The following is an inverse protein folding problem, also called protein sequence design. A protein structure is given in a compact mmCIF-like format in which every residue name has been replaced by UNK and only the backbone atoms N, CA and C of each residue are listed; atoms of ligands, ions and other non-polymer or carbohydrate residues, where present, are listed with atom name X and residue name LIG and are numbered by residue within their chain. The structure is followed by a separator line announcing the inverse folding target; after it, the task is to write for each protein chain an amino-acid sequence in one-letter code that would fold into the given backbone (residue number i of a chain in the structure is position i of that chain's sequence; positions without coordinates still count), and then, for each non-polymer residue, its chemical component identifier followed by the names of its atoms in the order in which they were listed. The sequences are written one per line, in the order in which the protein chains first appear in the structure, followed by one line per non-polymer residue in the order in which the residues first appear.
data_IF_930435584214
#
_entry.id   IF_930435584214
#
_cell.length_a   1.000
_cell.length_b   1.000
_cell.length_c   1.000
_cell.angle_alpha   90.00
_cell.angle_beta   90.00
_cell.angle_gamma   90.00
#
_symmetry.space_group_name_H-M   'P 1'
#
loop_
_entity.id
_entity.type
_entity.pdbx_description
1 polymer ?
#
# COMPACT_ATOMS: atom_id res chain seq x y z
N UNK A 1 7.44 -9.47 22.18
CA UNK A 1 7.99 -9.00 20.63
C UNK A 1 9.97 -8.45 20.38
N UNK A 2 10.64 -9.05 19.83
CA UNK A 2 12.23 -7.97 19.55
C UNK A 2 11.79 -6.77 19.79
N UNK A 3 12.54 -5.98 20.61
CA UNK A 3 12.05 -4.62 20.63
C UNK A 3 12.81 -3.55 18.81
N UNK A 4 11.93 -3.69 18.22
CA UNK A 4 12.00 -3.03 16.80
C UNK A 4 11.27 -1.67 16.83
N UNK A 5 11.66 -0.86 16.57
CA UNK A 5 10.77 0.35 16.36
C UNK A 5 10.03 0.87 15.47
N UNK A 6 10.73 0.04 14.60
CA UNK A 6 9.42 -0.01 13.23
C UNK A 6 8.07 -0.69 13.66
N UNK A 7 8.53 -2.33 14.37
CA UNK A 7 7.07 -2.55 14.86
C UNK A 7 6.26 -1.83 15.90
N UNK A 8 6.98 -1.35 16.66
CA UNK A 8 6.07 -0.95 17.75
C UNK A 8 5.57 0.01 17.62
N UNK A 9 6.40 1.23 16.71
CA UNK A 9 5.36 2.79 16.41
C UNK A 9 4.36 2.12 15.24
N UNK A 10 4.73 1.06 14.41
CA UNK A 10 3.14 1.10 14.10
C UNK A 10 2.16 0.69 14.38
N UNK A 11 2.82 -0.48 15.80
CA UNK A 11 1.79 -0.97 16.24
C UNK A 11 0.88 0.15 17.28
N UNK A 12 1.44 1.11 17.43
CA UNK A 12 1.10 1.91 18.70
C UNK A 12 0.18 2.76 17.90
N UNK A 13 0.64 3.46 16.54
CA UNK A 13 -0.12 3.94 15.50
C UNK A 13 -1.33 3.15 15.12
N UNK A 14 -1.61 1.99 15.38
CA UNK A 14 -2.82 0.74 14.92
C UNK A 14 -3.82 0.73 16.17
N UNK A 15 -3.05 1.16 17.53
CA UNK A 15 -3.72 0.80 18.75
C UNK A 15 -4.43 2.14 19.04
N UNK A 16 -3.88 3.46 18.43
CA UNK A 16 -4.45 4.69 18.65
C UNK A 16 -5.91 4.93 17.73
N UNK A 17 -5.93 4.13 17.04
CA UNK A 17 -7.28 4.03 15.99
C UNK A 17 -8.31 3.63 17.12
N UNK A 18 -9.45 4.59 17.22
CA UNK A 18 -10.60 3.90 18.76
C UNK A 18 -11.15 2.80 18.08
N UNK A 19 -11.43 2.69 17.15
CA UNK A 19 -12.55 1.69 16.18
C UNK A 19 -12.61 0.29 16.74
N UNK A 20 -13.01 -0.52 17.06
CA UNK A 20 -12.50 -1.66 16.87
C UNK A 20 -12.68 -3.01 16.35
N UNK A 21 -12.72 -2.43 14.81
CA UNK A 21 -13.58 -3.30 13.53
C UNK A 21 -12.73 -2.48 12.36
N UNK A 22 -11.44 -2.45 11.85
CA UNK A 22 -11.04 -2.00 10.80
C UNK A 22 -10.79 -3.07 9.55
N UNK A 23 -11.06 -1.92 8.75
CA UNK A 23 -10.57 -2.47 7.10
C UNK A 23 -9.36 -2.69 6.51
N UNK A 24 -8.95 -3.42 5.66
CA UNK A 24 -7.40 -2.93 5.41
C UNK A 24 -7.10 -2.91 3.80
N UNK A 25 -7.19 -2.08 2.89
CA UNK A 25 -6.34 -1.77 1.71
C UNK A 25 -5.43 -2.84 1.60
N UNK A 26 -5.29 -4.57 1.05
CA UNK A 26 -4.85 -5.53 1.12
C UNK A 26 -4.23 -6.28 -0.30
N UNK A 27 -3.07 -6.00 -0.78
CA UNK A 27 -2.43 -6.31 -1.35
C UNK A 27 -1.55 -7.91 -1.74
N UNK A 28 -1.37 -8.42 -0.36
CA UNK A 28 -0.70 -9.81 -0.26
C UNK A 28 1.24 -8.79 0.06
N UNK A 29 1.06 -7.89 -0.19
CA UNK A 29 2.21 -7.55 -0.54
C UNK A 29 3.32 -6.96 1.34
N UNK A 30 4.43 -7.10 2.11
CA UNK A 30 5.32 -7.15 2.77
C UNK A 30 4.49 -6.03 3.65
N UNK A 31 3.80 -4.96 3.07
CA UNK A 31 3.16 -3.80 3.46
C UNK A 31 1.78 -4.18 4.59
N UNK A 32 0.93 -4.56 3.55
CA UNK A 32 0.02 -4.78 4.01
C UNK A 32 -0.56 -6.24 4.49
N UNK A 33 0.71 -7.15 4.65
CA UNK A 33 0.33 -8.14 5.33
C UNK A 33 1.37 -7.86 7.04
N UNK A 34 2.26 -7.28 7.00
CA UNK A 34 2.72 -6.30 8.65
C UNK A 34 1.90 -5.95 8.63
N UNK A 35 0.97 -4.74 8.49
CA UNK A 35 -0.04 -4.10 8.47
C UNK A 35 -1.18 -5.48 9.21
N UNK A 36 -1.63 -5.78 8.49
CA UNK A 36 -2.79 -6.65 8.78
C UNK A 36 -2.15 -7.90 10.12
N UNK A 37 -0.94 -7.98 10.02
CA UNK A 37 -0.73 -8.93 11.47
C UNK A 37 -0.77 -8.21 12.56
N UNK A 38 -0.17 -7.06 12.41
CA UNK A 38 -0.01 -6.18 13.46
C UNK A 38 -1.32 -5.59 14.24
N UNK A 39 -2.70 -5.18 13.09
CA UNK A 39 -3.66 -5.07 13.23
C UNK A 39 -4.94 -5.91 14.41
N UNK A 40 -4.44 -7.72 13.99
CA UNK A 40 -5.29 -8.49 14.07
C UNK A 40 -4.88 -8.75 15.54
N UNK A 41 -3.96 -8.09 16.29
CA UNK A 41 -3.44 -8.30 17.89
C UNK A 41 -4.56 -7.41 18.88
N UNK A 42 -5.01 -5.98 18.29
CA UNK A 42 -6.10 -5.22 18.93
C UNK A 42 -7.31 -4.81 18.03
N UNK A 43 -7.60 -5.24 16.66
CA UNK A 43 -8.55 -4.62 15.91
C UNK A 43 -9.05 -6.00 15.35
N UNK A 44 -10.71 -6.20 15.03
CA UNK A 44 -11.18 -7.01 14.23
C UNK A 44 -10.70 -6.69 12.54
N UNK A 45 -10.01 -7.62 12.26
CA UNK A 45 -9.58 -7.31 10.72
C UNK A 45 -10.31 -7.93 9.44
N UNK A 46 -10.58 -6.95 8.53
CA UNK A 46 -11.51 -7.21 7.10
C UNK A 46 -10.46 -6.81 6.16
N UNK A 47 -9.89 -7.51 5.59
CA UNK A 47 -8.85 -7.74 4.35
C UNK A 47 -9.66 -7.41 3.24
N UNK A 48 -9.47 -6.25 2.12
CA UNK A 48 -9.96 -6.09 1.53
C UNK A 48 -9.05 -5.87 0.09
N UNK A 49 -9.51 -6.77 -1.15
CA UNK A 49 -8.24 -6.39 -2.26
C UNK A 49 -9.43 -6.67 -3.75
N UNK A 50 -8.55 -5.87 -4.60
CA UNK A 50 -9.01 -5.25 -5.70
C UNK A 50 -8.98 -6.66 -6.81
N UNK A 51 -9.83 -7.55 -7.47
CA UNK A 51 -9.87 -8.06 -8.27
C UNK A 51 -10.57 -7.59 -9.84
N UNK A 52 -9.36 -8.10 -10.81
CA UNK A 52 -9.81 -7.54 -12.49
C UNK A 52 -10.00 -9.22 -12.56
N UNK A 53 -11.06 -8.88 -13.27
CA UNK A 53 -11.44 -10.22 -14.29
C UNK A 53 -10.70 -11.40 -14.87
N UNK A 54 -9.49 -10.37 -15.59
CA UNK A 54 -8.67 -10.75 -15.64
C UNK A 54 -7.99 -11.81 -15.02
N UNK A 55 -7.31 -12.84 -15.13
CA UNK A 55 -6.73 -13.79 -14.02
C UNK A 55 -5.31 -13.48 -13.72
N UNK A 56 -5.43 -12.91 -12.73
CA UNK A 56 -4.03 -11.94 -12.26
C UNK A 56 -3.51 -13.02 -11.11
N UNK A 57 -2.25 -13.28 -10.89
CA UNK A 57 -1.08 -13.58 -10.40
C UNK A 57 -0.96 -13.02 -8.53
N UNK A 58 -1.42 -11.65 -8.61
CA UNK A 58 -1.53 -10.61 -7.84
C UNK A 58 -2.90 -10.86 -6.54
N UNK A 59 -3.95 -11.86 -6.92
CA UNK A 59 -4.99 -12.19 -6.20
C UNK A 59 -5.14 -13.53 -5.76
N UNK A 60 -3.36 -14.60 -6.55
CA UNK A 60 -3.31 -15.82 -5.82
C UNK A 60 -2.73 -15.54 -4.38
N UNK A 61 -1.40 -14.39 -4.72
CA UNK A 61 -0.86 -14.33 -3.10
C UNK A 61 -1.56 -13.25 -2.07
N UNK A 62 -2.78 -12.47 -2.77
CA UNK A 62 -3.66 -11.64 -1.47
C UNK A 62 -4.06 -13.04 -0.82
N UNK A 63 -4.80 -13.59 -1.22
CA UNK A 63 -5.94 -15.13 -1.09
C UNK A 63 -4.74 -15.56 -0.36
N UNK A 64 -3.87 -16.45 -0.60
CA UNK A 64 -2.21 -17.11 0.60
C UNK A 64 -1.75 -16.35 1.77
N UNK A 65 -2.02 -14.67 1.72
CA UNK A 65 -1.36 -14.33 2.36
C UNK A 65 -2.49 -14.34 3.78
N UNK A 66 -4.04 -14.08 3.09
CA UNK A 66 -5.18 -14.09 3.92
C UNK A 66 -4.94 -15.14 4.90
N UNK A 67 -5.31 -16.56 4.13
CA UNK A 67 -5.74 -17.44 4.26
C UNK A 67 -4.26 -18.11 5.50
N UNK A 68 -3.09 -17.75 5.21
CA UNK A 68 -1.82 -17.77 6.37
C UNK A 68 -2.17 -16.95 7.44
N UNK A 69 -2.79 -15.82 7.26
CA UNK A 69 -2.97 -15.41 8.17
C UNK A 69 -4.03 -15.45 8.84
N UNK A 70 -5.24 -16.07 8.58
CA UNK A 70 -6.61 -16.56 9.03
C UNK A 70 -7.70 -15.21 9.43
N UNK A 71 -7.44 -14.70 8.46
CA UNK A 71 -8.11 -13.15 8.60
C UNK A 71 -9.40 -13.12 7.20
N UNK A 72 -9.76 -12.95 7.28
CA UNK A 72 -11.57 -12.97 5.84
C UNK A 72 -10.89 -11.73 5.16
N UNK A 73 -10.70 -12.46 3.76
CA UNK A 73 -10.59 -11.90 2.61
C UNK A 73 -12.01 -11.37 1.59
N UNK A 74 -12.31 -9.93 1.24
CA UNK A 74 -13.45 -9.82 0.85
C UNK A 74 -12.67 -9.20 -1.03
N UNK A 75 -13.10 -10.02 -1.63
CA UNK A 75 -12.35 -9.83 -3.00
C UNK A 75 -13.09 -9.15 -3.94
N UNK A 76 -13.01 -6.99 -4.12
CA UNK A 76 -13.80 -6.29 -5.29
C UNK A 76 -13.60 -6.37 -5.93
N UNK A 77 -14.51 -7.56 -7.16
CA UNK A 77 -14.60 -7.26 -8.59
C UNK A 77 -14.48 -5.78 -8.90
N UNK A 78 -14.13 -5.69 -10.09
CA UNK A 78 -14.14 -4.70 -11.12
C UNK A 78 -14.25 -4.80 -12.31
N UNK A 79 -14.75 -4.45 -13.44
CA UNK A 79 -14.76 -4.50 -14.97
C UNK A 79 -13.84 -3.06 -15.37
N UNK A 80 -13.75 -3.18 -16.48
CA UNK A 80 -12.98 -2.00 -17.39
C UNK A 80 -13.48 -0.95 -17.52
N UNK A 81 -15.19 -1.11 -17.67
CA UNK A 81 -16.37 -0.24 -17.61
C UNK A 81 -16.52 0.66 -16.63
N UNK A 82 -15.90 0.19 -15.81
CA UNK A 82 -16.29 0.66 -13.61
C UNK A 82 -14.59 1.30 -13.98
N UNK A 83 -13.87 0.43 -14.05
CA UNK A 83 -12.63 1.47 -14.10
C UNK A 83 -12.55 2.88 -14.84
N UNK A 84 -13.05 3.06 -16.34
CA UNK A 84 -13.32 3.92 -17.14
C UNK A 84 -13.79 5.19 -16.59
N UNK A 85 -15.17 4.47 -15.97
CA UNK A 85 -15.97 5.77 -15.16
C UNK A 85 -15.15 5.89 -14.04
N UNK A 86 -14.86 5.68 -13.28
CA UNK A 86 -13.99 5.53 -12.37
C UNK A 86 -12.78 6.96 -12.61
N UNK A 87 -12.31 6.88 -13.73
CA UNK A 87 -10.85 7.61 -14.41
C UNK A 87 -11.28 9.11 -14.19
N UNK A 88 -11.92 9.25 -13.70
CA UNK A 88 -12.20 10.93 -13.69
C UNK A 88 -11.85 11.74 -12.72
N UNK A 89 -13.08 10.94 -11.71
CA UNK A 89 -12.65 11.24 -10.13
C UNK A 89 -11.39 10.87 -9.84
N UNK A 90 -11.12 9.96 -10.28
CA UNK A 90 -9.63 9.36 -9.82
C UNK A 90 -8.30 10.61 -10.30
N UNK A 91 -8.61 11.02 -11.33
CA UNK A 91 -7.33 12.29 -12.19
C UNK A 91 -7.67 13.18 -11.33
N UNK A 92 -9.32 13.78 -10.87
CA UNK A 92 -9.27 14.67 -10.24
C UNK A 92 -8.70 14.66 -8.67
N UNK A 93 -8.75 13.36 -7.75
CA UNK A 93 -8.16 13.28 -6.70
C UNK A 93 -6.69 13.44 -7.05
N UNK A 94 -5.85 12.71 -8.17
CA UNK A 94 -4.89 12.80 -8.46
C UNK A 94 -4.38 14.26 -8.98
N UNK A 95 -5.02 15.16 -9.28
CA UNK A 95 -4.08 16.50 -9.34
C UNK A 95 -3.88 16.27 -10.93
N UNK A 96 -4.54 15.90 -11.80
CA UNK A 96 -3.97 15.83 -12.89
C UNK A 96 -2.70 14.92 -13.19
N UNK A 97 -2.66 13.81 -12.21
CA UNK A 97 -1.10 12.94 -12.56
C UNK A 97 -2.27 11.93 -13.13
N UNK A 98 -1.94 11.68 -14.06
CA UNK A 98 -2.23 10.05 -14.85
C UNK A 98 -1.59 8.91 -14.09
N UNK A 99 -0.88 8.73 -13.76
CA UNK A 99 -0.29 7.64 -13.72
C UNK A 99 -0.84 7.17 -12.03
N UNK A 100 -0.44 8.10 -10.95
CA UNK A 100 -1.89 8.15 -9.85
C UNK A 100 -3.46 7.80 -10.47
N UNK A 101 -4.10 8.15 -10.82
CA UNK A 101 -5.33 8.04 -11.47
C UNK A 101 -5.58 6.87 -11.82
N UNK A 102 -4.69 6.11 -12.51
CA UNK A 102 -4.68 4.79 -12.74
C UNK A 102 -4.81 3.86 -11.32
N UNK A 103 -3.91 4.49 -10.12
CA UNK A 103 -3.92 3.54 -9.20
C UNK A 103 -5.37 4.11 -8.39
N UNK A 104 -5.58 5.55 -7.98
CA UNK A 104 -6.72 5.37 -7.43
C UNK A 104 -8.40 5.49 -8.38
N UNK A 105 -8.46 4.69 -9.49
CA UNK A 105 -9.16 4.65 -10.12
C UNK A 105 -9.93 3.38 -9.53
N UNK A 106 -8.99 2.09 -9.72
CA UNK A 106 -9.74 0.73 -8.87
C UNK A 106 -9.81 0.92 -7.71
N UNK A 107 -8.93 1.80 -6.63
CA UNK A 107 -9.71 2.45 -4.88
C UNK A 107 -10.66 3.18 -4.46
N UNK A 108 -11.48 3.64 -6.04
CA UNK A 108 -12.69 4.24 -5.89
C UNK A 108 -14.24 3.21 -5.47
N UNK A 109 -13.78 1.73 -6.15
CA UNK A 109 -14.65 0.85 -6.29
C UNK A 109 -14.73 -0.24 -5.05
N UNK A 110 -12.82 -0.47 -4.58
CA UNK A 110 -12.57 -0.78 -3.08
C UNK A 110 -13.15 0.14 -1.84
N UNK A 111 -13.07 1.55 -2.20
CA UNK A 111 -13.66 2.23 -0.92
C UNK A 111 -15.30 2.21 -0.80
N UNK A 112 -16.11 2.02 -1.63
CA UNK A 112 -16.69 1.92 -1.84
C UNK A 112 -17.91 0.70 -1.35
N UNK A 113 -17.11 -0.43 -1.46
CA UNK A 113 -17.31 -1.68 -0.58
C UNK A 113 -16.75 -1.92 0.68
N UNK A 114 -16.04 -0.90 1.05
CA UNK A 114 -15.80 -1.58 2.86
C UNK A 114 -16.74 -1.01 3.12
N UNK A 115 -17.15 -2.05 4.29
CA UNK A 115 -18.06 -2.00 5.06
C UNK A 115 -18.22 -1.60 6.62
N UNK A 116 -16.50 -1.55 6.92
CA UNK A 116 -15.63 -0.69 8.13
C UNK A 116 -15.87 0.88 7.76
N UNK A 117 -15.73 1.03 8.65
CA UNK A 117 -15.86 2.67 9.07
C UNK A 117 -14.29 3.57 8.89
N UNK A 118 -13.42 2.40 9.42
CA UNK A 118 -11.78 2.98 9.51
C UNK A 118 -11.44 1.84 8.48
N UNK A 119 -10.39 2.26 7.63
CA UNK A 119 -9.94 1.48 6.33
C UNK A 119 -8.05 1.96 6.05
N UNK A 120 -7.45 1.20 6.82
CA UNK A 120 -5.93 1.34 6.63
C UNK A 120 -5.47 1.42 5.13
N UNK A 121 -4.22 2.07 5.18
CA UNK A 121 -3.60 1.93 3.79
C UNK A 121 -2.04 1.73 4.14
N UNK A 122 -1.56 1.23 3.43
CA UNK A 122 0.27 0.89 3.51
C UNK A 122 1.36 1.91 2.91
N UNK A 123 0.19 3.39 3.27
CA UNK A 123 1.50 4.22 2.29
C UNK A 123 2.17 4.86 3.20
N UNK A 124 3.24 5.49 2.23
CA UNK A 124 4.43 6.17 2.92
C UNK A 124 5.65 4.58 3.30
N UNK A 125 5.40 3.36 3.10
CA UNK A 125 6.32 2.28 2.92
C UNK A 125 7.16 2.70 1.80
N UNK A 126 6.86 3.17 0.75
CA UNK A 126 7.82 3.40 -0.28
C UNK A 126 9.07 4.21 -0.12
N UNK A 127 8.76 5.52 0.44
CA UNK A 127 9.24 6.24 0.46
C UNK A 127 10.36 6.21 1.77
N UNK A 128 9.70 5.25 3.14
CA UNK A 128 10.60 5.12 4.56
C UNK A 128 11.61 3.99 3.66
N UNK A 129 11.20 2.49 3.08
CA UNK A 129 12.14 1.60 3.13
C UNK A 129 12.57 1.49 1.38
N UNK A 130 12.91 2.35 0.90
CA UNK A 130 13.22 2.42 -0.36
C UNK A 130 12.26 1.89 -1.52
N UNK A 131 11.09 1.82 -1.80
CA UNK A 131 10.42 0.46 -2.19
C UNK A 131 10.20 0.86 -3.84
N UNK A 132 10.69 1.99 -4.52
CA UNK A 132 10.38 2.34 -5.92
C UNK A 132 11.94 2.03 -6.81
N UNK A 133 12.21 1.70 -8.02
CA UNK A 133 13.14 1.27 -8.59
C UNK A 133 13.70 2.89 -8.80
N UNK A 134 13.45 3.83 -9.10
CA UNK A 134 13.63 5.38 -8.77
C UNK A 134 14.53 5.61 -7.67
N UNK A 135 14.38 5.03 -6.59
CA UNK A 135 14.66 5.31 -5.59
C UNK A 135 16.65 5.34 -5.39
N UNK A 136 16.40 3.87 -6.21
CA UNK A 136 18.00 3.20 -6.17
C UNK A 136 18.43 4.19 -7.38
N UNK A 137 18.29 5.47 -7.88
CA UNK A 137 18.80 5.59 -9.19
C UNK A 137 19.04 7.38 -8.58
N UNK A 138 18.71 7.72 -7.08
CA UNK A 138 18.99 9.18 -6.71
C UNK A 138 20.97 9.47 -6.61
N UNK A 139 21.44 10.27 -6.46
CA UNK A 139 22.87 10.22 -5.64
C UNK A 139 22.38 9.60 -4.03
N UNK A 140 23.63 9.49 -3.53
CA UNK A 140 23.71 9.51 -2.74
C UNK A 140 23.86 10.18 -1.55
N UNK A 141 24.43 11.38 -1.66
CA UNK A 141 24.72 12.60 -1.24
C UNK A 141 23.23 13.19 -0.57
N UNK A 142 22.29 13.00 -1.69
CA UNK A 142 20.99 13.17 -1.61
C UNK A 142 19.61 12.55 -1.18
N UNK A 143 20.06 11.12 -1.01
CA UNK A 143 19.14 10.19 -0.62
C UNK A 143 18.04 10.31 -0.06
N UNK A 144 18.48 10.46 1.69
CA UNK A 144 17.55 10.65 2.85
C UNK A 144 16.82 12.13 2.27
N UNK A 145 17.63 12.91 2.28
CA UNK A 145 16.99 14.41 1.75
C UNK A 145 15.82 14.14 0.81
N UNK A 146 16.02 13.74 -0.49
CA UNK A 146 14.74 13.14 -1.18
C UNK A 146 13.43 12.42 -0.68
N UNK A 147 14.25 11.46 0.00
CA UNK A 147 13.08 10.35 0.63
C UNK A 147 12.60 11.41 1.70
N UNK A 148 12.91 11.89 2.45
CA UNK A 148 11.99 12.54 3.32
C UNK A 148 11.29 13.56 2.61
N UNK A 149 11.78 14.27 1.51
CA UNK A 149 10.66 14.54 0.85
C UNK A 149 9.69 14.20 -0.24
N UNK A 150 9.49 13.65 -0.42
CA UNK A 150 8.82 12.50 -1.08
C UNK A 150 7.87 12.38 0.27
N UNK A 151 8.46 11.52 1.41
CA UNK A 151 7.81 11.05 2.13
C UNK A 151 6.98 12.77 3.06
N UNK A 152 7.18 13.39 3.23
CA UNK A 152 6.49 14.65 3.12
C UNK A 152 5.70 15.09 2.27
N UNK A 153 5.71 14.95 1.07
CA UNK A 153 4.68 15.61 0.50
C UNK A 153 3.56 14.40 0.15
N UNK A 154 3.47 13.34 0.78
CA UNK A 154 2.52 12.18 0.71
C UNK A 154 1.51 12.70 1.29
N UNK A 155 1.41 13.65 2.20
CA UNK A 155 0.35 14.42 3.45
C UNK A 155 -0.67 15.24 1.97
N UNK A 156 0.24 15.83 0.82
CA UNK A 156 -0.43 16.65 -0.19
C UNK A 156 -1.07 15.91 -1.17
N UNK A 157 -0.42 14.73 -1.47
CA UNK A 157 -0.46 14.20 -2.57
C UNK A 157 -1.86 12.90 -2.31
N UNK A 158 -0.65 11.43 -2.17
CA UNK A 158 -1.55 10.11 -2.30
C UNK A 158 -2.58 10.12 -0.54
N UNK A 159 -1.33 10.83 0.47
CA UNK A 159 -2.68 10.11 1.69
C UNK A 159 -3.72 11.20 1.46
N UNK A 160 -3.43 12.79 0.96
CA UNK A 160 -4.59 13.50 0.79
C UNK A 160 -5.48 12.73 -0.18
N UNK A 161 -5.24 12.38 -1.08
CA UNK A 161 -6.01 11.68 -2.01
C UNK A 161 -7.54 10.66 -1.85
N UNK A 162 -6.35 9.67 -1.07
CA UNK A 162 -7.02 8.63 -0.17
C UNK A 162 -7.80 9.03 0.95
N UNK A 163 -7.45 10.24 1.80
CA UNK A 163 -8.53 10.49 2.54
C UNK A 163 -9.73 11.20 2.03
N UNK A 164 -9.49 12.38 1.26
CA UNK A 164 -10.68 12.68 0.19
C UNK A 164 -11.42 11.78 -0.42
N UNK A 165 -11.14 10.31 -1.04
CA UNK A 165 -11.77 9.03 -1.69
C UNK A 165 -12.70 8.71 -0.02
N UNK A 166 -11.51 8.30 0.86
CA UNK A 166 -12.42 7.96 1.85
C UNK A 166 -14.19 8.61 2.55
N UNK A 167 -13.58 9.78 3.04
CA UNK A 167 -14.62 10.95 3.49
C UNK A 167 -15.71 10.97 2.27
N UNK A 168 -15.46 10.97 1.09
CA UNK A 168 -17.13 10.91 0.07
C UNK A 168 -17.76 9.83 0.36
N UNK A 169 -17.32 8.51 0.43
CA UNK A 169 -17.65 7.41 0.93
C UNK A 169 -18.21 6.97 2.08
N UNK A 170 -18.31 8.48 3.46
CA UNK A 170 -18.21 7.85 4.24
C UNK A 170 -17.10 7.45 5.69
N UNK A 171 -15.96 7.62 4.85
CA UNK A 171 -15.25 6.41 6.07
C UNK A 171 -13.98 7.41 6.18
N UNK A 172 -13.25 7.06 7.28
CA UNK A 172 -11.54 7.81 7.76
C UNK A 172 -10.67 6.52 7.12
N UNK A 173 -10.06 6.96 6.74
CA UNK A 173 -8.30 6.61 5.92
C UNK A 173 -7.34 6.59 7.55
N UNK A 174 -6.66 5.89 7.32
CA UNK A 174 -5.64 5.48 8.39
C UNK A 174 -3.94 5.14 7.63
N UNK A 175 -2.79 5.36 8.22
CA UNK A 175 -1.71 5.53 7.62
C UNK A 175 -0.83 5.34 8.93
N UNK A 176 -0.55 4.01 8.73
CA UNK A 176 -0.33 3.72 10.39
C UNK A 176 1.99 3.79 10.10
N UNK A 177 2.51 4.08 8.52
CA UNK A 177 3.56 4.19 8.31
C UNK A 177 4.04 5.62 8.08
N UNK A 178 2.45 6.42 7.94
CA UNK A 178 3.11 8.11 8.42
C UNK A 178 3.13 8.62 9.27
N UNK A 179 4.95 8.30 10.22
CA UNK A 179 5.00 8.79 11.52
C UNK A 179 6.52 9.49 11.14
N UNK A 180 6.71 10.24 11.51
CA UNK A 180 7.75 11.03 11.48
C UNK A 180 8.98 10.39 12.34
N UNK A 181 8.16 9.85 13.70
CA UNK A 181 8.97 8.95 13.79
C UNK A 181 9.65 7.72 13.35
N UNK A 182 8.89 6.98 12.10
CA UNK A 182 9.24 5.93 11.22
C UNK A 182 10.83 6.71 10.53
N UNK A 183 10.14 7.82 9.89
CA UNK A 183 11.39 8.54 9.47
C UNK A 183 12.49 8.81 10.17
N UNK A 184 12.47 9.02 11.10
CA UNK A 184 13.66 9.46 12.00
C UNK A 184 14.77 8.68 12.18
N UNK A 185 13.93 7.36 12.59
CA UNK A 185 14.18 5.79 12.51
C UNK A 185 15.10 5.19 11.88
N UNK A 186 14.43 4.98 10.38
CA UNK A 186 15.02 4.52 9.25
C UNK A 186 15.79 5.45 8.74
N UNK A 187 15.87 6.86 9.30
CA UNK A 187 17.17 7.38 8.68
C UNK A 187 18.31 7.17 9.47
N UNK A 188 17.88 7.20 10.59
CA UNK A 188 19.48 6.88 11.48
C UNK A 188 20.19 5.41 10.70
N UNK A 189 19.99 4.51 10.03
CA UNK A 189 20.47 3.47 9.22
C UNK A 189 21.20 4.22 8.03
N UNK A 190 22.47 3.20 7.83
CA UNK A 190 23.32 3.46 6.52
C UNK A 190 22.36 3.68 5.62
N UNK A 191 22.88 4.30 4.16
CA UNK A 191 21.91 3.74 3.57
C UNK A 191 22.23 2.41 2.69
N UNK A 192 23.30 1.52 2.59
CA UNK A 192 23.55 -0.05 2.72
C UNK A 192 22.50 -0.99 2.85
N UNK A 193 22.07 -0.41 4.35
CA UNK A 193 20.68 -1.34 5.21
C UNK A 193 19.75 -1.36 4.89
N UNK A 194 19.66 -0.02 4.53
CA UNK A 194 17.96 0.49 3.98
C UNK A 194 17.71 -0.10 2.60
N UNK A 195 18.53 -0.08 1.66
CA UNK A 195 18.81 -0.43 0.26
C UNK A 195 19.60 -1.20 -0.32
N UNK A 196 19.91 -2.50 0.75
CA UNK A 196 20.48 -3.91 0.33
C UNK A 196 20.79 -4.76 -0.88
N UNK A 197 19.21 -4.86 -1.47
CA UNK A 197 18.73 -5.76 -2.32
C UNK A 197 17.56 -4.93 -2.90
N UNK A 198 17.82 -3.96 -3.80
CA UNK A 198 17.33 -3.84 -5.07
C UNK A 198 16.72 -4.71 -5.74
N UNK A 199 16.57 -5.95 -5.71
CA UNK A 199 15.48 -6.75 -6.54
C UNK A 199 14.68 -6.56 -5.77
N UNK A 200 14.43 -7.07 -4.50
CA UNK A 200 13.67 -7.67 -3.61
C UNK A 200 12.87 -6.00 -3.18
N UNK A 201 13.65 -5.01 -2.73
CA UNK A 201 13.55 -3.62 -2.48
C UNK A 201 12.73 -4.04 -0.74
N UNK A 202 12.54 -2.66 -0.33
CA UNK A 202 12.22 -2.35 1.47
C UNK A 202 13.06 -3.36 2.09
N UNK A 203 14.26 -3.80 2.05
CA UNK A 203 15.45 -4.47 2.83
C UNK A 203 15.21 -4.39 4.13
N UNK A 204 15.02 -3.07 4.70
CA UNK A 204 15.20 -3.09 6.28
C UNK A 204 13.86 -3.55 6.71
N UNK A 205 12.36 -3.31 6.15
CA UNK A 205 11.19 -3.66 6.55
C UNK A 205 10.75 -4.95 6.24
N UNK A 206 11.54 -5.68 5.43
CA UNK A 206 11.72 -7.24 5.10
C UNK A 206 12.19 -7.58 6.19
N UNK A 207 13.24 -7.25 6.62
CA UNK A 207 14.24 -7.82 7.82
C UNK A 207 13.48 -7.61 8.92
N UNK A 208 12.76 -6.74 9.35
CA UNK A 208 12.11 -6.11 10.42
C UNK A 208 10.61 -6.86 10.57
N UNK A 209 9.88 -7.49 9.89
CA UNK A 209 9.46 -8.53 9.86
C UNK A 209 9.43 -9.89 9.71
N UNK A 210 10.96 -10.11 10.03
CA UNK A 210 11.04 -11.77 10.05
C UNK A 210 10.90 -12.19 11.62
N UNK A 211 10.07 -13.53 11.35
CA UNK A 211 9.27 -14.17 11.90
C UNK A 211 8.03 -13.54 12.52
N UNK A 212 7.44 -12.42 11.61
CA UNK A 212 5.88 -12.08 12.00
C UNK A 212 5.44 -12.09 10.83
N UNK A 213 5.68 -11.86 9.85
CA UNK A 213 4.98 -12.00 8.75
C UNK A 213 4.86 -13.95 8.03
N UNK A 214 3.98 -14.31 6.99
CA UNK A 214 4.61 -15.45 6.73
C UNK A 214 6.01 -15.24 5.60
N UNK A 215 7.09 -16.24 5.47
CA UNK A 215 8.01 -15.83 5.15
C UNK A 215 8.09 -16.32 3.43
N UNK A 216 7.09 -16.61 3.19
CA UNK A 216 7.19 -16.14 1.64
C UNK A 216 6.45 -14.88 1.25
N UNK A 217 5.70 -13.95 1.93
CA UNK A 217 5.79 -12.78 1.60
C UNK A 217 6.57 -11.76 1.85
N UNK A 218 7.87 -12.25 2.98
CA UNK A 218 9.20 -12.16 3.35
C UNK A 218 9.89 -11.68 2.22
N UNK A 219 10.34 -13.25 1.75
CA UNK A 219 11.35 -13.23 0.60
C UNK A 219 10.83 -13.09 -0.77
N UNK A 220 9.45 -12.58 -1.36
CA UNK A 220 8.68 -12.62 -2.61
C UNK A 220 9.88 -11.48 -2.99
N UNK A 221 10.36 -11.56 -4.28
CA UNK A 221 10.49 -10.39 -5.58
C UNK A 221 9.36 -9.39 -5.52
N UNK A 222 9.78 -7.86 -5.50
CA UNK A 222 8.91 -7.13 -5.65
C UNK A 222 8.39 -7.71 -7.05
N UNK A 223 7.50 -7.83 -7.79
CA UNK A 223 7.10 -7.35 -9.06
C UNK A 223 6.47 -6.17 -8.97
N UNK A 224 7.28 -5.00 -9.68
CA UNK A 224 7.38 -3.42 -9.25
C UNK A 224 5.46 -3.73 -10.21
N UNK A 225 4.69 -2.77 -9.05
CA UNK A 225 3.23 -2.59 -9.23
C UNK A 225 2.30 -3.28 -10.57
N UNK A 226 2.51 -4.12 -11.24
CA UNK A 226 1.10 -4.49 -11.78
C UNK A 226 0.00 -4.11 -12.05
N UNK A 227 -0.19 -3.36 -10.87
CA UNK A 227 -1.81 -2.85 -10.85
C UNK A 227 -1.72 -1.51 -11.46
N UNK A 228 -0.72 -0.67 -11.60
CA UNK A 228 -0.49 0.12 -12.72
C UNK A 228 0.04 -0.27 -13.91
N UNK A 229 0.33 -1.41 -14.15
CA UNK A 229 0.49 -1.80 -15.53
C UNK A 229 -0.66 -2.47 -16.11
N UNK A 230 -1.12 -3.35 -15.43
CA UNK A 230 -2.37 -4.40 -16.03
C UNK A 230 -3.20 -2.62 -15.83
N UNK A 231 -3.46 -1.78 -15.11
CA UNK A 231 -4.68 -0.87 -15.72
C UNK A 231 -4.53 -0.12 -16.80
N UNK A 232 -3.10 0.12 -16.49
CA UNK A 232 -2.33 0.51 -17.54
C UNK A 232 -2.66 0.10 -19.15
N UNK A 233 -2.52 -1.16 -19.13
CA UNK A 233 -2.49 -2.74 -20.19
C UNK A 233 -3.82 -2.55 -20.78
N UNK A 234 -4.64 -2.27 -19.64
CA UNK A 234 -6.60 -2.46 -19.68
C UNK A 234 -7.27 -1.25 -20.33
N UNK A 235 -6.37 -0.11 -19.89
CA UNK A 235 -6.35 0.99 -20.43
C UNK A 235 -5.47 1.29 -22.26
N UNK A 236 -5.16 0.63 -22.18
CA UNK A 236 -3.97 0.48 -23.75
C UNK A 236 -4.94 -0.07 -24.80
N UNK A 237 -5.52 -1.60 -24.35
CA UNK A 237 -6.16 -2.27 -25.25
C UNK A 237 -7.15 -1.74 -25.26
N UNK A 238 -7.64 -0.65 -24.86
CA UNK A 238 -8.99 -0.01 -25.30
C UNK A 238 -8.68 1.47 -26.17
N UNK A 239 -7.91 1.70 -26.62
CA UNK A 239 -7.47 2.62 -27.27
C UNK A 239 -7.46 1.76 -29.03
N UNK A 240 -6.62 0.64 -28.92
CA UNK A 240 -6.53 -0.39 -30.06
C UNK A 240 -8.00 -0.87 -30.38
N UNK A 241 -9.05 -0.84 -29.83
CA UNK A 241 -10.27 -1.97 -30.26
C UNK A 241 -11.49 -0.68 -30.76
N UNK A 242 -10.92 0.57 -30.49
CA UNK A 242 -11.66 1.52 -31.00
C UNK A 242 -10.74 2.58 -32.54
N UNK A 243 -9.88 1.62 -33.00
CA UNK A 243 -8.93 2.18 -34.64
C UNK A 243 -9.55 0.57 -35.45
#
# INVERSE_FOLDING_TARGET
MPDNPIIRIVKENIDRIEAPEVAISFSGGIDSTLLAVLARQSKKVTLYTINFEERGEDIHYARKAAQELGLPLVEVKITREELEKNFPKALELAKGDVVKAHVLAPLIKLVKEVKEKDLLFGAGTEELFMGYDRHYSFPKEELKQRLKEEFEALERNEIRALRELCESEGKRAHFPYYDKRLLEYVHSFPEEVIAKDKERKKHLLRESAKGIVPEFVRTRKKKALQYGTKVVEVFRKARRAQR
#
